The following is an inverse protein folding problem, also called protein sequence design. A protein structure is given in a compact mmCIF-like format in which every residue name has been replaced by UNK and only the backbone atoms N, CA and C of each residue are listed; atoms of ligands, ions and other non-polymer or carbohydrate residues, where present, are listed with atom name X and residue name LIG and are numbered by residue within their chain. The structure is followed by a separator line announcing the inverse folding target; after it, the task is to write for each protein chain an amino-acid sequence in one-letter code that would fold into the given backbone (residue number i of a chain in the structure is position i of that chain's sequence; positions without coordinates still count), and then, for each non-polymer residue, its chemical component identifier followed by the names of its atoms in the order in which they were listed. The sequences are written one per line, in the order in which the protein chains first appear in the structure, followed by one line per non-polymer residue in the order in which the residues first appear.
data_IF_714785784217
#
_entry.id   IF_714785784217
#
_cell.length_a   1.000
_cell.length_b   1.000
_cell.length_c   1.000
_cell.angle_alpha   90.00
_cell.angle_beta   90.00
_cell.angle_gamma   90.00
#
_symmetry.space_group_name_H-M   'P 1'
#
loop_
_entity.id
_entity.type
_entity.pdbx_description
1 polymer ?
#
# COMPACT_ATOMS: atom_id res chain seq x y z
N UNK A 1 2.88 -8.54 7.28
CA UNK A 1 2.18 -8.55 5.91
C UNK A 1 2.65 -8.76 4.84
N UNK A 2 2.05 -9.42 3.52
CA UNK A 2 2.45 -9.70 3.03
C UNK A 2 1.42 -8.88 1.85
N UNK A 3 2.63 -8.47 0.20
CA UNK A 3 1.74 -7.54 -0.47
C UNK A 3 0.04 -7.42 -0.73
N UNK A 4 0.09 -8.62 -0.98
CA UNK A 4 -1.44 -9.13 -0.82
C UNK A 4 -2.36 -8.43 0.07
N UNK A 5 -1.86 -8.78 1.38
CA UNK A 5 -2.72 -8.54 2.62
C UNK A 5 -2.70 -6.77 2.74
N UNK A 6 -1.44 -6.34 2.32
CA UNK A 6 -1.80 -4.44 2.72
C UNK A 6 -2.28 -4.06 1.16
N UNK A 7 -2.24 -4.75 0.10
CA UNK A 7 -2.93 -4.04 -1.22
C UNK A 7 -4.63 -4.01 -0.46
N UNK A 8 -4.89 -4.98 -0.21
CA UNK A 8 -6.65 -5.27 0.57
C UNK A 8 -6.71 -4.23 1.39
N UNK A 9 -5.95 -4.30 2.21
CA UNK A 9 -6.43 -3.16 3.03
C UNK A 9 -6.39 -1.43 2.28
N UNK A 10 -5.64 -1.27 1.28
CA UNK A 10 -5.27 0.04 1.06
C UNK A 10 -6.62 0.29 -0.09
N UNK A 11 -7.36 -0.83 -0.39
CA UNK A 11 -8.35 -1.02 -1.14
C UNK A 11 -9.25 -0.65 -0.38
N UNK A 12 -9.63 -1.22 0.57
CA UNK A 12 -10.88 -0.67 1.88
C UNK A 12 -10.61 0.99 2.13
N UNK A 13 -9.17 1.45 2.21
CA UNK A 13 -9.55 2.98 2.65
C UNK A 13 -9.09 3.74 0.89
N UNK A 14 -10.06 3.31 -0.17
CA UNK A 14 -10.19 3.87 -1.43
C UNK A 14 -9.13 3.97 -2.02
N UNK A 15 -8.00 3.00 -2.14
CA UNK A 15 -6.64 3.22 -2.81
C UNK A 15 -6.90 1.46 -4.11
N UNK A 16 -6.73 2.37 -5.39
CA UNK A 16 -7.20 1.61 -6.63
C UNK A 16 -5.75 1.20 -7.49
N UNK A 17 -5.40 0.61 -8.04
CA UNK A 17 -4.18 -0.06 -8.94
C UNK A 17 -4.32 1.15 -9.96
N UNK A 18 -2.83 1.97 -9.91
CA UNK A 18 -2.94 2.78 -11.03
C UNK A 18 -1.75 2.34 -12.06
N UNK A 19 -0.75 1.97 -11.76
CA UNK A 19 0.37 1.39 -13.09
C UNK A 19 1.06 0.58 -12.18
N UNK A 20 1.72 -0.20 -13.08
CA UNK A 20 3.35 -0.96 -12.76
C UNK A 20 4.28 0.12 -12.47
N UNK A 21 4.83 0.05 -11.83
CA UNK A 21 6.14 0.89 -11.89
C UNK A 21 6.96 -0.48 -12.50
N UNK A 22 8.79 0.46 -12.24
CA UNK A 22 9.84 -0.55 -12.42
C UNK A 22 9.68 -1.88 -11.48
N UNK A 23 10.17 -2.89 -11.75
CA UNK A 23 9.93 -4.26 -11.37
C UNK A 23 8.86 -4.94 -10.93
N UNK A 24 8.89 -5.03 -9.59
CA UNK A 24 7.61 -5.72 -8.86
C UNK A 24 6.90 -4.77 -8.34
N UNK A 25 7.23 -3.27 -8.25
CA UNK A 25 6.37 -2.15 -7.86
C UNK A 25 5.63 -1.88 -8.34
N UNK A 26 4.25 -1.92 -7.85
CA UNK A 26 2.91 -1.43 -7.92
C UNK A 26 2.49 0.06 -7.61
N UNK A 27 2.16 0.85 -8.14
CA UNK A 27 1.56 1.98 -7.58
C UNK A 27 -0.02 1.93 -7.68
N UNK A 28 -0.09 2.64 -6.26
CA UNK A 28 -2.06 3.01 -5.50
C UNK A 28 -1.90 3.95 -5.86
N UNK A 29 -3.03 4.42 -6.12
CA UNK A 29 -3.60 5.98 -5.94
C UNK A 29 -5.23 5.89 -5.52
N UNK A 30 -5.10 6.92 -4.55
CA UNK A 30 -6.53 7.07 -3.58
C UNK A 30 -7.24 8.25 -4.42
N UNK A 31 -7.97 7.99 -5.46
CA UNK A 31 -8.48 9.64 -6.00
C UNK A 31 -9.37 10.33 -5.17
N UNK A 32 -10.14 10.05 -4.21
CA UNK A 32 -10.51 11.03 -2.69
C UNK A 32 -9.91 11.96 -2.07
N UNK A 33 -8.27 11.74 -1.78
CA UNK A 33 -7.00 12.40 -1.66
C UNK A 33 -6.15 12.86 -2.27
N UNK A 34 -6.11 12.13 -3.92
CA UNK A 34 -5.02 12.22 -4.31
C UNK A 34 -3.38 12.07 -4.10
N UNK A 35 -3.81 10.75 -3.13
CA UNK A 35 -2.43 10.67 -2.19
C UNK A 35 -1.79 9.02 -3.36
N UNK A 36 -0.77 8.77 -3.40
CA UNK A 36 -0.23 7.57 -4.20
C UNK A 36 0.64 6.52 -2.58
N UNK A 37 1.24 5.74 -3.35
CA UNK A 37 2.02 4.66 -2.57
C UNK A 37 2.39 3.86 -3.26
N UNK A 38 3.57 3.52 -3.26
CA UNK A 38 4.17 2.23 -4.00
C UNK A 38 4.12 0.82 -3.16
N UNK A 39 3.55 -0.04 -3.39
CA UNK A 39 3.78 -1.43 -3.17
C UNK A 39 4.41 -2.48 -3.87
N UNK A 40 5.59 -3.03 -3.02
CA UNK A 40 6.65 -3.74 -3.38
C UNK A 40 5.72 -5.08 -3.48
N UNK A 41 5.09 -5.99 -4.92
CA UNK A 41 4.67 -7.03 -5.09
C UNK A 41 5.43 -8.65 -4.95
N UNK A 42 5.87 -9.03 -4.09
CA UNK A 42 6.52 -10.40 -4.10
C UNK A 42 5.56 -11.37 -3.22
N UNK A 43 5.09 -12.48 -4.22
CA UNK A 43 3.84 -13.30 -3.76
C UNK A 43 5.15 -14.12 -2.70
N UNK A 44 3.84 -13.96 -1.40
CA UNK A 44 3.95 -14.96 -0.68
C UNK A 44 5.83 -14.21 0.22
N UNK A 45 5.92 -13.22 0.07
CA UNK A 45 6.57 -12.35 1.01
C UNK A 45 6.18 -11.64 1.88
N UNK A 46 6.54 -11.37 3.17
CA UNK A 46 6.40 -10.14 4.14
C UNK A 46 7.07 -8.82 3.28
N UNK A 47 6.50 -7.63 4.00
CA UNK A 47 6.94 -6.42 3.29
C UNK A 47 7.53 -6.02 4.38
N UNK A 48 9.38 -5.79 4.30
CA UNK A 48 9.93 -5.23 5.13
C UNK A 48 9.63 -4.15 6.08
N UNK A 49 9.41 -4.10 7.62
CA UNK A 49 9.07 -3.25 8.18
C UNK A 49 8.96 -1.58 7.66
N UNK A 50 10.20 -1.85 7.66
CA UNK A 50 10.56 0.04 7.25
C UNK A 50 9.67 0.43 5.93
N UNK A 51 9.65 -0.75 5.01
CA UNK A 51 8.83 -0.34 3.54
C UNK A 51 7.49 -0.47 3.82
N UNK A 52 7.00 -1.20 4.90
CA UNK A 52 5.43 -0.96 5.20
C UNK A 52 5.61 0.39 5.97
N UNK A 53 6.29 1.06 6.76
CA UNK A 53 6.28 2.30 7.38
C UNK A 53 5.40 3.23 6.44
N UNK A 54 6.61 3.35 5.33
CA UNK A 54 6.58 4.31 4.61
C UNK A 54 5.19 4.33 3.64
N UNK A 55 4.91 3.13 3.45
CA UNK A 55 3.28 2.78 2.82
C UNK A 55 2.49 3.65 3.16
N UNK A 56 2.29 3.14 4.27
CA UNK A 56 1.19 3.95 5.87
C UNK A 56 1.61 5.12 5.78
N UNK A 57 2.30 6.01 5.60
CA UNK A 57 2.76 7.47 5.80
C UNK A 57 2.43 8.15 4.28
N UNK A 58 2.45 7.28 3.29
CA UNK A 58 2.43 7.57 1.51
C UNK A 58 0.64 7.63 1.69
N UNK A 59 0.21 6.44 2.64
CA UNK A 59 -1.48 6.63 2.57
C UNK A 59 -1.50 8.02 3.54
N UNK A 60 -1.04 8.21 3.85
CA UNK A 60 -2.02 9.10 4.98
C UNK A 60 -2.73 8.82 5.85
N UNK A 61 -1.89 7.66 6.66
CA UNK A 61 -2.61 6.48 7.68
C UNK A 61 -1.98 6.75 8.53
N UNK A 62 -2.86 6.67 9.82
CA UNK A 62 -1.61 6.34 11.28
C UNK A 62 -1.83 4.85 10.80
N UNK A 63 -0.82 3.82 11.61
CA UNK A 63 -0.72 2.74 11.76
C UNK A 63 -1.91 1.87 12.61
N UNK A 64 -2.72 2.30 13.58
CA UNK A 64 -4.11 1.75 14.09
C UNK A 64 -5.46 1.92 12.92
N UNK A 65 -4.98 3.15 12.23
CA UNK A 65 -5.85 2.95 11.22
C UNK A 65 -5.71 2.14 9.93
N UNK A 66 -4.46 1.94 10.01
CA UNK A 66 -4.20 0.80 8.41
C UNK A 66 -4.63 -0.46 9.31
N UNK A 67 -3.86 -0.72 10.36
CA UNK A 67 -4.21 -1.76 10.95
C UNK A 67 -5.99 -2.67 11.14
N UNK A 68 -6.66 -1.36 11.21
CA UNK A 68 -8.57 -1.70 11.64
C UNK A 68 -9.09 -1.58 9.84
N UNK A 69 -8.33 -1.59 9.05
CA UNK A 69 -8.93 -1.92 7.58
C UNK A 69 -9.28 -3.13 7.02
#
# INVERSE_FOLDING_TARGET
LTAREVIKKLKRAGFMFDRQAKGSHEIRYNPNTGRRTTVPNHPGIDIPKGTLRAIIREAGLTLKEFLNL
#
